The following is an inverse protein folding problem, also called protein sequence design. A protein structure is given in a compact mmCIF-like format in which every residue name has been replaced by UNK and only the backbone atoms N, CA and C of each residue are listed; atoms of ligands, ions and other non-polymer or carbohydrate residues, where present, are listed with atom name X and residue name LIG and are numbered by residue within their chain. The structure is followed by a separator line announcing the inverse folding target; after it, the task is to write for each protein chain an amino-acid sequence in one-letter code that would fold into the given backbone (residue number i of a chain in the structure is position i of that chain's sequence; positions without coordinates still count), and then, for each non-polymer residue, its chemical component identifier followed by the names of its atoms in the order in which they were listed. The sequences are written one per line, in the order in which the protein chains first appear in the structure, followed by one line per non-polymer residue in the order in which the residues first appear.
data_IF_082966615519
#
_entry.id   IF_082966615519
#
_cell.length_a   1.000
_cell.length_b   1.000
_cell.length_c   1.000
_cell.angle_alpha   90.00
_cell.angle_beta   90.00
_cell.angle_gamma   90.00
#
_symmetry.space_group_name_H-M   'P 1'
#
loop_
_entity.id
_entity.type
_entity.pdbx_description
1 polymer ?
#
# COMPACT_ATOMS: atom_id res chain seq x y z
N UNK A 1 3.71 4.13 17.87
CA UNK A 1 2.86 3.17 16.66
C UNK A 1 4.13 4.00 15.47
N UNK A 2 5.02 2.06 15.27
CA UNK A 2 5.59 2.53 14.48
C UNK A 2 5.98 3.13 13.33
N UNK A 3 6.45 4.04 12.83
CA UNK A 3 6.96 4.98 11.75
C UNK A 3 6.32 4.32 10.29
N UNK A 4 6.57 3.01 10.35
CA UNK A 4 6.47 1.66 9.06
C UNK A 4 5.30 1.88 8.45
N UNK A 5 4.23 2.20 8.72
CA UNK A 5 2.65 2.63 8.28
C UNK A 5 2.45 3.35 7.29
N UNK A 6 3.66 4.59 7.54
CA UNK A 6 3.36 5.99 6.95
C UNK A 6 3.82 6.12 5.27
N UNK A 7 4.65 5.63 4.81
CA UNK A 7 4.88 5.25 3.75
C UNK A 7 4.56 3.91 2.69
N UNK A 8 3.24 4.90 1.93
CA UNK A 8 3.36 3.82 1.11
C UNK A 8 3.17 3.81 -0.46
N UNK A 9 4.13 5.23 -0.69
CA UNK A 9 5.11 5.38 -1.59
C UNK A 9 6.24 4.93 -2.25
N UNK A 10 5.79 3.97 -3.39
CA UNK A 10 7.17 3.44 -4.10
C UNK A 10 7.48 4.03 -5.48
N UNK A 11 8.78 4.00 -5.38
CA UNK A 11 9.31 4.83 -7.01
C UNK A 11 10.51 3.36 -7.38
N UNK A 12 9.91 2.48 -8.60
CA UNK A 12 10.87 2.12 -9.41
C UNK A 12 11.41 2.58 -10.94
N UNK A 13 12.95 2.37 -11.54
CA UNK A 13 12.75 2.30 -12.87
C UNK A 13 13.88 1.31 -13.42
N UNK A 14 13.81 1.02 -14.48
CA UNK A 14 14.63 0.48 -15.52
C UNK A 14 14.27 0.62 -17.30
N UNK A 15 15.45 0.27 -17.78
CA UNK A 15 15.92 0.95 -18.69
C UNK A 15 14.68 -0.09 -20.00
N UNK A 16 13.87 -0.84 -19.48
CA UNK A 16 13.14 -1.98 -20.46
C UNK A 16 11.73 -2.03 -19.10
N UNK A 17 10.36 -1.91 -19.86
CA UNK A 17 9.50 -2.28 -19.20
C UNK A 17 9.32 -3.89 -19.13
N UNK A 18 9.87 -4.98 -19.38
CA UNK A 18 10.18 -6.15 -19.15
C UNK A 18 11.22 -6.35 -17.94
N UNK A 19 12.27 -5.26 -17.57
CA UNK A 19 12.81 -5.00 -16.47
C UNK A 19 12.22 -4.77 -15.25
N UNK A 20 11.94 -3.64 -15.79
CA UNK A 20 10.63 -2.66 -14.75
C UNK A 20 9.55 -3.86 -14.32
N UNK A 21 8.47 -4.39 -14.83
CA UNK A 21 7.74 -5.53 -14.44
C UNK A 21 8.49 -6.76 -13.41
N UNK A 22 9.98 -7.11 -13.88
CA UNK A 22 10.47 -8.47 -12.95
C UNK A 22 10.43 -7.75 -11.63
N UNK A 23 11.29 -6.68 -11.75
CA UNK A 23 11.44 -5.66 -10.34
C UNK A 23 10.05 -4.99 -9.53
N UNK A 24 9.34 -5.00 -10.30
CA UNK A 24 7.99 -4.86 -9.19
C UNK A 24 7.22 -6.11 -8.85
N UNK A 25 7.47 -7.34 -9.58
CA UNK A 25 6.71 -8.14 -8.58
C UNK A 25 7.90 -8.91 -7.69
N UNK A 26 8.91 -8.94 -8.28
CA UNK A 26 10.04 -9.47 -7.02
C UNK A 26 9.77 -8.90 -5.51
N UNK A 27 9.59 -7.29 -5.58
CA UNK A 27 9.05 -6.80 -4.82
C UNK A 27 8.26 -6.82 -3.93
N UNK A 28 6.77 -7.06 -4.66
CA UNK A 28 5.69 -7.70 -4.15
C UNK A 28 5.70 -8.90 -3.52
N UNK A 29 6.92 -10.04 -4.07
CA UNK A 29 6.57 -11.04 -3.26
C UNK A 29 7.64 -10.90 -2.25
N UNK A 30 8.87 -10.21 -2.45
CA UNK A 30 9.48 -9.98 -1.05
C UNK A 30 8.43 -9.47 0.01
N UNK A 31 7.96 -8.42 0.12
CA UNK A 31 7.09 -7.78 1.19
C UNK A 31 5.76 -8.27 1.04
N UNK A 32 5.47 -9.19 0.57
CA UNK A 32 3.97 -9.94 0.59
C UNK A 32 2.68 -8.53 0.76
N UNK A 33 2.83 -7.49 -0.10
CA UNK A 33 2.29 -6.65 -0.38
C UNK A 33 1.73 -6.60 -2.18
N UNK A 34 0.19 -5.87 -2.02
CA UNK A 34 -0.19 -5.54 -3.14
C UNK A 34 -0.34 -3.56 -3.67
N UNK A 35 0.14 -3.20 -5.09
CA UNK A 35 0.19 -2.44 -4.92
C UNK A 35 -1.22 -1.67 -5.31
N UNK A 36 -1.89 -1.12 -4.73
CA UNK A 36 -3.03 -0.14 -4.81
C UNK A 36 -3.19 0.37 -6.15
N UNK A 37 -2.11 1.20 -6.50
CA UNK A 37 -1.86 2.10 -8.05
C UNK A 37 -0.56 2.38 -8.21
N UNK A 38 -0.49 2.33 -9.61
CA UNK A 38 0.47 2.55 -10.22
C UNK A 38 0.57 3.60 -11.96
N UNK A 39 1.86 4.07 -11.58
CA UNK A 39 1.70 4.80 -13.09
C UNK A 39 2.97 4.70 -13.63
N UNK A 40 2.99 4.16 -14.68
CA UNK A 40 4.60 4.10 -15.67
C UNK A 40 4.48 5.26 -16.78
N UNK A 41 5.35 5.91 -16.76
CA UNK A 41 5.96 7.22 -17.94
C UNK A 41 7.32 6.75 -18.06
N UNK A 42 7.83 6.66 -19.35
CA UNK A 42 9.14 6.97 -19.68
C UNK A 42 9.86 8.77 -19.37
N UNK A 43 11.09 8.58 -18.72
CA UNK A 43 12.30 9.65 -18.64
C UNK A 43 13.32 9.28 -18.89
N UNK A 44 13.93 10.39 -19.28
CA UNK A 44 15.39 10.30 -19.75
C UNK A 44 15.93 9.15 -20.17
N UNK A 45 15.05 8.16 -21.18
CA UNK A 45 15.42 6.68 -21.87
C UNK A 45 15.02 5.64 -20.95
N UNK A 46 15.00 5.90 -19.63
CA UNK A 46 14.33 4.67 -19.22
C UNK A 46 12.68 4.77 -18.82
N UNK A 47 12.32 3.76 -18.30
CA UNK A 47 10.92 3.52 -17.86
C UNK A 47 10.92 3.72 -16.15
N UNK A 48 9.69 4.71 -15.49
CA UNK A 48 9.73 5.05 -14.16
C UNK A 48 8.32 4.59 -13.77
N UNK A 49 8.37 4.49 -12.80
CA UNK A 49 7.02 3.81 -12.30
C UNK A 49 7.09 4.06 -10.98
N UNK A 50 5.54 5.10 -10.44
CA UNK A 50 5.24 5.44 -9.27
C UNK A 50 4.23 4.37 -8.48
N UNK A 51 4.30 4.08 -7.24
CA UNK A 51 3.82 2.73 -7.19
C UNK A 51 2.59 3.50 -5.47
N UNK A 52 1.61 3.13 -5.52
CA UNK A 52 1.32 2.75 -4.10
C UNK A 52 0.75 1.74 -3.59
N UNK A 53 1.06 1.51 -2.27
CA UNK A 53 0.72 0.08 -1.99
C UNK A 53 -0.23 0.21 -0.97
N UNK A 54 -1.28 -0.41 -0.36
CA UNK A 54 -2.27 -0.61 0.64
C UNK A 54 -1.87 -0.39 1.94
N UNK A 55 -1.87 0.78 2.47
CA UNK A 55 -1.29 0.86 4.19
C UNK A 55 -1.78 -0.35 4.78
N UNK A 56 -1.04 -0.95 5.41
CA UNK A 56 -0.99 -2.04 6.73
C UNK A 56 -2.62 -2.09 7.14
N UNK A 57 -2.57 -1.43 7.11
CA UNK A 57 -3.53 -0.76 7.92
C UNK A 57 -5.13 0.05 8.37
N UNK A 58 -6.32 -0.24 7.95
CA UNK A 58 -7.63 0.35 7.64
C UNK A 58 -8.15 0.90 8.98
N UNK A 59 -8.50 1.66 9.57
CA UNK A 59 -8.69 2.03 10.39
C UNK A 59 -10.41 3.08 10.32
N UNK A 60 -11.40 2.22 10.40
CA UNK A 60 -12.81 2.76 10.44
C UNK A 60 -12.73 3.56 11.27
N UNK A 61 -12.97 4.66 11.46
CA UNK A 61 -13.31 5.77 11.89
C UNK A 61 -15.24 6.70 11.75
N UNK A 62 -15.26 6.97 12.75
CA UNK A 62 -16.56 7.97 12.64
C UNK A 62 -16.32 9.41 12.05
N UNK A 63 -17.54 10.61 11.57
CA UNK A 63 -17.16 11.84 11.30
C UNK A 63 -16.32 12.50 11.88
N UNK A 64 -16.04 12.19 13.20
CA UNK A 64 -14.67 12.86 14.40
C UNK A 64 -13.78 12.23 14.29
N UNK A 65 -13.60 11.38 13.66
CA UNK A 65 -12.08 10.51 13.38
C UNK A 65 -11.91 9.81 14.68
N UNK A 66 -12.68 9.44 15.19
CA UNK A 66 -12.61 8.45 16.98
C UNK A 66 -12.38 7.13 15.91
N UNK A 67 -11.76 5.94 16.31
CA UNK A 67 -11.88 4.54 15.82
C UNK A 67 -13.68 3.83 16.13
N UNK A 68 -14.08 3.36 15.39
CA UNK A 68 -15.53 2.68 15.14
C UNK A 68 -15.43 1.36 15.22
N UNK A 69 -14.43 0.86 14.57
CA UNK A 69 -14.66 -0.48 14.91
C UNK A 69 -12.88 -1.02 15.25
N UNK A 70 -13.29 -2.27 15.74
CA UNK A 70 -11.79 -2.87 16.23
C UNK A 70 -11.47 -4.20 15.79
N UNK A 71 -10.87 -4.66 15.43
CA UNK A 71 -10.41 -6.43 14.86
C UNK A 71 -9.90 -6.96 16.38
N UNK A 72 -10.56 -8.15 16.49
CA UNK A 72 -10.03 -8.95 17.95
C UNK A 72 -9.20 -10.48 17.38
N UNK A 73 -8.57 -10.66 17.99
CA UNK A 73 -7.31 -11.68 17.36
C UNK A 73 -8.03 -12.99 16.99
N UNK A 74 -9.26 -13.12 16.72
CA UNK A 74 -9.79 -14.23 16.23
C UNK A 74 -10.43 -13.65 14.51
N UNK A 75 -9.65 -12.15 14.24
CA UNK A 75 -10.19 -11.73 12.86
C UNK A 75 -11.19 -10.83 12.77
N UNK A 76 -12.34 -11.12 13.91
CA UNK A 76 -13.90 -11.03 13.52
C UNK A 76 -13.72 -9.13 13.47
N UNK A 77 -14.49 -8.33 13.23
CA UNK A 77 -15.15 -6.99 12.90
C UNK A 77 -16.07 -7.03 14.10
N UNK A 78 -15.43 -5.68 15.08
CA UNK A 78 -16.40 -5.30 16.31
C UNK A 78 -16.76 -3.96 15.78
N UNK A 79 -17.87 -3.23 15.57
CA UNK A 79 -18.15 -2.42 15.79
C UNK A 79 -18.91 -1.26 17.02
N UNK A 80 -18.42 -0.78 17.27
CA UNK A 80 -18.81 0.37 18.78
C UNK A 80 -19.91 1.12 17.76
N UNK A 81 -21.16 0.36 18.27
CA UNK A 81 -22.63 0.86 18.03
C UNK A 81 -22.98 1.61 19.51
N UNK A 82 -22.21 2.77 20.01
CA UNK A 82 -23.22 3.47 21.47
C UNK A 82 -24.28 4.68 20.63
N UNK A 83 -25.54 4.15 21.26
CA UNK A 83 -27.08 4.65 21.03
C UNK A 83 -26.70 6.10 22.52
#
# INVERSE_FOLDING_TARGET
MSNRNKRNLLYFESSSMRKLYKRLRKWQKKNNKRFLSMSIHKDSGKFCCVALTNPSEVVITNEFGNKYATIDDLGSLWCHIYY
#
